data_IF_109344388271
#
_entry.id   IF_109344388271
#
_cell.length_a   1.000
_cell.length_b   1.000
_cell.length_c   1.000
_cell.angle_alpha   90.00
_cell.angle_beta   90.00
_cell.angle_gamma   90.00
#
_symmetry.space_group_name_H-M   'P 1'
#
loop_
_entity.id
_entity.type
_entity.pdbx_description
1 polymer ?
#
# COMPACT_ATOMS: atom_id res chain seq x y z
N UNK A 1 -29.30 -10.44 -25.81
CA UNK A 1 -28.42 -9.87 -24.62
C UNK A 1 -27.59 -11.24 -24.31
N UNK A 2 -26.78 -11.69 -24.54
CA UNK A 2 -26.18 -12.86 -24.91
C UNK A 2 -24.89 -13.23 -23.65
N UNK A 3 -24.94 -14.80 -23.78
CA UNK A 3 -23.63 -15.07 -22.53
C UNK A 3 -22.55 -14.65 -22.83
N UNK A 4 -21.87 -14.16 -23.33
CA UNK A 4 -20.57 -13.34 -23.59
C UNK A 4 -20.64 -11.95 -22.33
N UNK A 5 -21.52 -11.37 -22.41
CA UNK A 5 -21.54 -10.36 -21.19
C UNK A 5 -21.88 -10.87 -19.60
N UNK A 6 -22.41 -12.15 -19.70
CA UNK A 6 -22.35 -12.93 -18.21
C UNK A 6 -21.08 -13.56 -18.08
N UNK A 7 -19.91 -13.89 -19.15
CA UNK A 7 -18.99 -14.42 -19.16
C UNK A 7 -17.72 -13.24 -18.56
N UNK A 8 -17.94 -12.19 -19.34
CA UNK A 8 -16.62 -11.02 -19.66
C UNK A 8 -17.12 -10.48 -17.81
N UNK A 9 -18.06 -10.42 -17.31
CA UNK A 9 -19.03 -10.05 -15.83
C UNK A 9 -18.18 -11.11 -14.68
N UNK A 10 -18.31 -12.45 -14.98
CA UNK A 10 -17.40 -13.15 -14.19
C UNK A 10 -15.81 -13.12 -14.47
N UNK A 11 -14.91 -13.06 -15.57
CA UNK A 11 -13.72 -12.53 -15.08
C UNK A 11 -13.37 -11.19 -14.77
N UNK A 12 -13.71 -10.18 -15.13
CA UNK A 12 -13.79 -8.75 -13.90
C UNK A 12 -14.15 -9.12 -13.07
N UNK A 13 -15.04 -9.48 -12.54
CA UNK A 13 -15.35 -9.87 -10.79
C UNK A 13 -14.34 -10.77 -10.12
N UNK A 14 -13.64 -12.03 -11.01
CA UNK A 14 -12.84 -12.72 -10.49
C UNK A 14 -11.43 -11.48 -10.18
N UNK A 15 -10.83 -10.87 -11.23
CA UNK A 15 -9.88 -10.04 -11.22
C UNK A 15 -9.83 -9.23 -9.92
N UNK A 16 -11.16 -8.47 -9.68
CA UNK A 16 -11.49 -7.48 -8.75
C UNK A 16 -11.30 -8.26 -7.40
N UNK A 17 -12.21 -9.26 -7.51
CA UNK A 17 -11.50 -10.42 -6.04
C UNK A 17 -10.06 -10.62 -5.63
N UNK A 18 -9.46 -10.77 -6.65
CA UNK A 18 -7.79 -11.90 -6.55
C UNK A 18 -7.29 -10.45 -6.40
N UNK A 19 -7.43 -9.63 -6.83
CA UNK A 19 -6.91 -7.95 -6.53
C UNK A 19 -7.39 -7.36 -5.16
N UNK A 20 -8.61 -7.69 -4.60
CA UNK A 20 -8.78 -7.47 -3.21
C UNK A 20 -8.68 -8.37 -2.27
N UNK A 21 -8.24 -9.29 -2.34
CA UNK A 21 -7.67 -10.37 -1.33
C UNK A 21 -6.35 -9.81 -1.37
N UNK A 22 -5.62 -9.85 -2.72
CA UNK A 22 -4.09 -9.48 -2.41
C UNK A 22 -3.77 -7.83 -1.48
N UNK A 23 -4.94 -7.03 -2.02
CA UNK A 23 -4.92 -5.74 -0.81
C UNK A 23 -5.03 -5.91 0.95
N UNK A 24 -6.00 -6.82 1.16
CA UNK A 24 -6.00 -7.46 2.43
C UNK A 24 -5.05 -7.79 2.71
N UNK A 25 -4.87 -8.94 1.85
CA UNK A 25 -3.41 -9.56 2.38
C UNK A 25 -2.21 -8.39 2.86
N UNK A 26 -1.98 -7.90 2.07
CA UNK A 26 -0.59 -6.90 1.79
C UNK A 26 -1.30 -5.78 3.21
N UNK A 27 -2.38 -5.41 3.16
CA UNK A 27 -2.54 -4.68 4.61
C UNK A 27 -2.69 -4.75 5.72
N UNK A 28 -3.06 -6.76 5.95
CA UNK A 28 -2.34 -7.21 7.03
C UNK A 28 -1.01 -7.52 7.72
N UNK A 29 -0.20 -8.13 6.41
CA UNK A 29 0.97 -8.02 6.89
C UNK A 29 1.68 -6.68 7.20
N UNK A 30 1.55 -5.49 6.41
CA UNK A 30 1.79 -4.06 7.21
C UNK A 30 1.18 -4.17 8.52
N UNK A 31 -0.01 -4.33 8.78
CA UNK A 31 -0.45 -3.81 10.17
C UNK A 31 0.46 -5.07 10.86
N UNK A 32 0.49 -6.12 10.37
CA UNK A 32 0.81 -7.47 11.63
C UNK A 32 2.92 -6.91 11.86
N UNK A 33 3.57 -6.46 10.86
CA UNK A 33 4.52 -5.93 10.88
C UNK A 33 4.73 -4.66 11.37
N UNK A 34 3.44 -3.67 11.66
CA UNK A 34 3.99 -2.81 12.23
C UNK A 34 4.06 -3.10 13.98
N UNK A 35 2.97 -4.12 14.22
CA UNK A 35 2.44 -4.61 15.84
C UNK A 35 3.40 -5.54 16.23
N UNK A 36 4.01 -6.00 15.44
CA UNK A 36 5.98 -6.63 15.91
C UNK A 36 6.68 -5.91 16.05
N UNK A 37 7.10 -4.85 15.70
CA UNK A 37 8.19 -3.92 15.61
C UNK A 37 7.67 -2.93 16.62
N UNK A 38 6.27 -2.51 16.96
CA UNK A 38 5.98 -1.52 18.11
C UNK A 38 6.38 -3.00 19.75
N UNK A 39 6.02 -3.97 19.64
CA UNK A 39 6.62 -5.21 20.33
C UNK A 39 7.87 -4.95 20.76
N UNK A 40 8.58 -5.08 19.65
CA UNK A 40 10.11 -5.71 19.72
C UNK A 40 10.74 -4.16 20.31
N UNK A 41 10.37 -2.89 20.24
CA UNK A 41 11.08 -1.99 20.66
C UNK A 41 10.90 -1.54 21.83
N UNK A 42 9.93 -2.28 22.88
CA UNK A 42 9.61 -1.83 24.16
C UNK A 42 8.50 -0.93 24.51
N UNK A 43 8.09 -0.57 25.63
CA UNK A 43 7.83 0.33 26.02
C UNK A 43 8.54 1.79 25.94
N UNK A 44 9.16 2.18 25.30
CA UNK A 44 10.23 3.43 25.52
C UNK A 44 9.03 4.64 24.70
N UNK A 45 9.81 5.73 25.18
CA UNK A 45 8.55 7.10 24.85
C UNK A 45 8.13 6.97 23.36
N UNK A 46 7.19 7.09 22.64
CA UNK A 46 6.84 6.77 21.04
C UNK A 46 7.22 8.08 20.48
N UNK A 47 7.73 9.12 21.07
CA UNK A 47 7.99 10.15 20.99
C UNK A 47 9.65 10.63 21.12
N UNK A 48 10.04 9.69 21.91
CA UNK A 48 11.56 10.03 22.25
C UNK A 48 12.58 9.74 21.19
N UNK A 49 12.44 8.93 20.04
CA UNK A 49 13.89 8.82 18.97
C UNK A 49 12.98 8.02 17.94
N UNK A 50 12.88 9.34 16.86
CA UNK A 50 12.75 8.17 15.44
C UNK A 50 12.91 7.09 15.19
N UNK A 51 12.15 6.60 14.43
CA UNK A 51 12.26 5.34 14.21
C UNK A 51 13.73 4.84 13.11
N UNK A 52 14.25 5.83 12.84
CA UNK A 52 15.45 5.83 12.09
C UNK A 52 15.18 5.76 10.75
N UNK A 53 16.06 6.60 10.01
CA UNK A 53 16.15 6.83 8.17
C UNK A 53 15.72 5.46 7.97
N UNK A 54 16.28 3.94 8.52
CA UNK A 54 16.29 2.94 7.89
C UNK A 54 15.01 1.97 7.69
N UNK A 55 14.15 2.08 9.23
CA UNK A 55 12.53 1.41 9.40
C UNK A 55 12.00 2.40 8.73
N UNK A 56 12.03 3.92 9.08
CA UNK A 56 11.10 4.94 8.42
C UNK A 56 10.56 4.01 6.80
N UNK A 57 12.15 4.17 6.31
CA UNK A 57 11.93 3.66 4.66
C UNK A 57 10.94 2.72 4.30
N UNK A 58 10.96 1.34 5.20
CA UNK A 58 10.62 0.42 5.47
C UNK A 58 9.07 0.47 5.50
N UNK A 59 8.40 1.20 6.22
CA UNK A 59 7.24 1.28 6.66
C UNK A 59 6.75 2.70 5.42
N UNK A 60 7.14 3.40 5.27
CA UNK A 60 6.48 4.54 4.26
C UNK A 60 6.64 3.37 2.51
N UNK A 61 7.73 2.83 2.54
CA UNK A 61 7.35 1.90 1.21
C UNK A 61 6.15 0.88 1.51
N UNK A 62 5.92 0.16 2.39
CA UNK A 62 4.91 -0.71 2.48
C UNK A 62 3.45 0.19 2.53
N UNK A 63 3.28 1.57 3.29
CA UNK A 63 2.26 2.42 2.95
C UNK A 63 1.97 3.08 2.14
N UNK A 64 3.02 3.66 1.42
CA UNK A 64 2.66 3.92 -0.49
C UNK A 64 2.42 3.10 -1.35
N UNK A 65 3.16 1.86 -0.93
CA UNK A 65 3.25 0.83 -2.00
C UNK A 65 1.23 0.53 -1.59
N UNK A 66 1.24 0.11 -0.81
CA UNK A 66 -0.72 0.47 -0.48
C UNK A 66 -1.75 1.02 -1.07
N UNK A 67 -0.76 2.29 -0.76
CA UNK A 67 -1.86 3.52 -1.32
C UNK A 67 -1.90 3.48 -3.02
N UNK A 68 -0.83 3.02 -3.52
CA UNK A 68 -0.94 2.50 -4.61
C UNK A 68 -1.54 1.88 -5.71
N UNK A 69 -1.49 0.31 -4.97
CA UNK A 69 -2.60 -0.44 -5.19
C UNK A 69 -3.81 -0.04 -4.55
N UNK A 70 -4.82 0.60 -3.67
CA UNK A 70 -5.91 0.60 -3.31
C UNK A 70 -6.26 1.58 -4.70
N UNK A 71 -5.60 2.62 -4.71
CA UNK A 71 -5.85 3.53 -6.39
C UNK A 71 -6.03 3.09 -7.75
N UNK A 72 -5.15 1.92 -7.84
CA UNK A 72 -5.42 1.24 -9.07
C UNK A 72 -6.34 0.17 -9.25
N UNK A 73 -7.02 -0.29 -7.84
CA UNK A 73 -8.35 -0.93 -7.87
C UNK A 73 -9.16 0.15 -7.99
N UNK A 74 -9.03 1.02 -7.08
CA UNK A 74 -10.43 1.62 -7.18
C UNK A 74 -10.73 2.14 -8.92
N UNK A 75 -9.49 2.80 -9.34
CA UNK A 75 -9.49 2.81 -10.85
C UNK A 75 -9.99 1.68 -12.16
N UNK A 76 -9.80 0.47 -11.72
CA UNK A 76 -10.27 -0.24 -12.46
C UNK A 76 -8.91 -1.26 -13.23
N UNK A 77 -7.82 -1.21 -12.31
CA UNK A 77 -6.79 -1.59 -13.01
C UNK A 77 -5.97 -0.39 -14.17
N UNK A 78 -6.30 0.15 -14.93
CA UNK A 78 -5.97 0.60 -15.87
C UNK A 78 -4.93 1.57 -15.57
N UNK A 79 -5.53 2.71 -14.62
CA UNK A 79 -4.10 3.13 -13.83
C UNK A 79 -2.91 2.64 -14.18
N UNK A 80 -2.45 1.87 -13.42
CA UNK A 80 -1.30 1.30 -12.85
C UNK A 80 -0.44 1.50 -14.56
N UNK A 81 -0.76 0.72 -15.86
CA UNK A 81 -0.16 0.58 -17.24
C UNK A 81 -0.32 1.64 -17.85
N UNK A 82 -1.69 2.48 -17.59
CA UNK A 82 -2.14 3.52 -18.88
C UNK A 82 -1.22 4.75 -18.29
N UNK A 83 -1.34 5.08 -17.19
CA UNK A 83 -0.52 6.13 -16.38
C UNK A 83 1.02 5.71 -15.34
N UNK A 84 1.73 4.96 -16.08
CA UNK A 84 2.43 4.29 -15.13
C UNK A 84 3.48 5.42 -14.95
N UNK A 85 3.74 6.60 -15.61
CA UNK A 85 4.75 7.65 -15.05
C UNK A 85 4.36 8.18 -13.90
N UNK A 86 2.62 8.57 -14.30
CA UNK A 86 2.26 9.44 -12.62
C UNK A 86 1.99 8.09 -11.52
N UNK A 87 1.60 7.37 -12.02
CA UNK A 87 1.50 6.34 -11.20
C UNK A 87 3.32 5.76 -10.24
N UNK A 88 4.27 6.29 -10.83
CA UNK A 88 5.73 5.95 -10.36
C UNK A 88 5.65 7.18 -9.41
N UNK A 89 5.51 8.59 -10.01
CA UNK A 89 5.52 9.87 -9.37
C UNK A 89 5.16 10.13 -8.13
N UNK A 90 3.64 9.97 -8.38
CA UNK A 90 2.61 9.37 -7.30
C UNK A 90 3.22 8.70 -6.05
N UNK A 91 3.53 7.38 -6.46
CA UNK A 91 4.03 6.42 -5.26
C UNK A 91 5.92 7.07 -4.66
N UNK A 92 6.19 7.92 -5.46
CA UNK A 92 7.75 8.34 -5.10
C UNK A 92 7.62 9.48 -4.31
N UNK A 93 6.00 10.24 -4.44
CA UNK A 93 5.64 11.86 -3.39
C UNK A 93 5.40 11.05 -2.10
N UNK A 94 4.26 10.23 -2.77
CA UNK A 94 3.77 10.00 -1.11
C UNK A 94 5.16 9.04 0.00
N UNK A 95 5.94 8.02 -0.87
CA UNK A 95 6.76 7.62 -0.53
C UNK A 95 8.40 7.94 0.43
N UNK A 96 8.38 9.72 0.03
CA UNK A 96 9.08 10.61 0.46
C UNK A 96 8.75 11.33 1.33
N UNK A 97 7.47 11.78 1.42
CA UNK A 97 6.65 12.05 2.28
C UNK A 97 6.34 11.73 3.40
N UNK A 98 6.07 10.43 3.48
CA UNK A 98 5.95 9.62 5.06
C UNK A 98 7.29 9.07 4.85
N UNK A 99 7.99 9.13 4.21
CA UNK A 99 9.50 8.66 4.60
C UNK A 99 10.23 9.55 5.63
N UNK A 100 9.93 11.35 5.55
CA UNK A 100 10.43 11.73 6.04
C UNK A 100 9.56 12.23 7.10
N UNK A 101 8.46 12.37 7.21
CA UNK A 101 7.33 12.57 8.55
C UNK A 101 7.49 11.57 9.57
N UNK A 102 8.06 9.80 9.41
CA UNK A 102 8.04 8.85 10.05
C UNK A 102 9.23 8.89 10.62
N UNK A 103 10.48 9.38 9.78
CA UNK A 103 11.68 9.43 10.38
C UNK A 103 11.93 10.71 11.18
N UNK A 104 11.59 11.78 11.21
CA UNK A 104 11.46 13.17 11.67
C UNK A 104 10.66 13.71 13.41
N UNK A 105 8.99 13.05 12.39
CA UNK A 105 8.33 13.45 13.40
C UNK A 105 7.55 12.57 14.87
N UNK A 106 8.58 11.52 14.75
CA UNK A 106 8.79 10.90 16.02
C UNK A 106 10.31 11.02 16.00
#
# INVERSE_FOLDING_TARGET
MGEGDRQDRKEATKLFVAVAVALILLVLLGFGGLYYLGAAMGSGDPFSAGLGLKNAALISFAVSLTVILVMAVASGGDAILGELPFTIVGFLIFFVIFWLMIAWIF
#
